data_IF_233031097896
#
_entry.id   IF_233031097896
#
_cell.length_a   1.000
_cell.length_b   1.000
_cell.length_c   1.000
_cell.angle_alpha   90.00
_cell.angle_beta   90.00
_cell.angle_gamma   90.00
#
_symmetry.space_group_name_H-M   'P 1'
#
loop_
_entity.id
_entity.type
_entity.pdbx_description
1 polymer ?
#
# COMPACT_ATOMS: atom_id res chain seq x y z
N UNK A 1 13.18 -10.06 13.60
CA UNK A 1 14.60 -9.26 12.71
C UNK A 1 15.71 -10.72 12.70
N UNK A 2 16.23 -11.46 11.47
CA UNK A 2 16.95 -12.03 11.38
C UNK A 2 18.19 -11.35 10.84
N UNK A 3 19.06 -10.92 11.29
CA UNK A 3 20.71 -10.74 10.85
C UNK A 3 20.78 -9.15 11.20
N UNK A 4 20.03 -7.96 11.95
CA UNK A 4 20.24 -6.79 12.65
C UNK A 4 20.24 -5.92 11.88
N UNK A 5 19.72 -6.21 10.60
CA UNK A 5 18.76 -5.66 8.91
C UNK A 5 17.41 -5.36 9.59
N UNK A 6 16.68 -4.03 9.70
CA UNK A 6 15.45 -4.16 10.42
C UNK A 6 14.56 -3.85 9.01
N UNK A 7 13.90 -4.35 9.02
CA UNK A 7 12.53 -4.66 7.51
C UNK A 7 12.99 -2.90 7.47
N UNK A 8 12.95 -3.27 6.17
CA UNK A 8 12.67 -2.25 5.18
C UNK A 8 11.50 -1.41 4.63
N UNK A 9 10.76 -0.40 4.77
CA UNK A 9 9.64 -0.43 3.80
C UNK A 9 9.39 0.64 3.15
N UNK A 10 8.50 0.72 2.37
CA UNK A 10 8.16 1.50 1.37
C UNK A 10 6.76 2.02 1.01
N UNK A 11 5.93 2.63 0.97
CA UNK A 11 4.78 2.72 0.33
C UNK A 11 5.14 3.76 -1.16
N UNK A 12 4.42 2.43 -1.62
CA UNK A 12 4.70 2.79 -3.38
C UNK A 12 3.90 3.59 -3.53
N UNK A 13 2.01 3.39 -3.56
CA UNK A 13 0.85 4.06 -4.12
C UNK A 13 -0.22 3.87 -3.02
N UNK A 14 -0.94 5.17 -3.53
CA UNK A 14 -2.20 4.94 -2.90
C UNK A 14 -3.16 5.06 -4.44
N UNK A 15 -4.31 4.18 -4.55
CA UNK A 15 -4.84 4.19 -5.62
C UNK A 15 -6.03 3.87 -5.37
N UNK A 16 -7.56 4.64 -6.57
CA UNK A 16 -8.93 4.42 -6.45
C UNK A 16 -9.22 3.26 -6.91
N UNK A 17 -10.60 2.55 -6.76
CA UNK A 17 -11.13 1.93 -7.58
C UNK A 17 -12.73 2.11 -7.49
N UNK A 18 -13.75 1.85 -8.41
CA UNK A 18 -14.59 1.86 -8.20
C UNK A 18 -15.37 0.04 -7.95
N UNK A 19 -16.45 0.42 -7.36
CA UNK A 19 -17.33 -0.69 -6.72
C UNK A 19 -17.99 -1.41 -7.98
N UNK A 20 -18.71 -0.44 -9.17
CA UNK A 20 -19.12 -0.52 -10.12
C UNK A 20 -18.27 -0.95 -11.34
N UNK A 21 -18.47 -1.79 -11.93
CA UNK A 21 -17.77 -2.86 -13.34
C UNK A 21 -18.00 -1.55 -14.28
N UNK A 22 -18.74 -1.27 -14.99
CA UNK A 22 -18.58 0.01 -15.98
C UNK A 22 -18.08 1.15 -15.38
N UNK A 23 -18.08 1.62 -13.95
CA UNK A 23 -16.71 2.66 -14.10
C UNK A 23 -15.78 2.24 -13.84
N UNK A 24 -15.43 1.12 -13.37
CA UNK A 24 -14.15 0.69 -13.46
C UNK A 24 -13.37 0.80 -14.99
N UNK A 25 -14.15 -0.14 -15.49
CA UNK A 25 -14.06 -0.35 -17.02
C UNK A 25 -13.59 1.60 -17.85
N UNK A 26 -14.46 2.43 -17.61
CA UNK A 26 -14.69 3.64 -18.55
C UNK A 26 -14.43 5.16 -17.62
N UNK A 27 -14.62 5.06 -16.09
CA UNK A 27 -14.19 6.21 -15.94
C UNK A 27 -12.47 6.34 -15.36
N UNK A 28 -12.36 7.64 -15.17
CA UNK A 28 -11.27 7.71 -14.89
C UNK A 28 -10.12 7.05 -13.37
N UNK A 29 -9.09 6.19 -13.77
CA UNK A 29 -8.70 5.57 -12.38
C UNK A 29 -7.71 6.36 -11.98
N UNK A 30 -7.61 6.63 -10.42
CA UNK A 30 -6.74 7.90 -9.97
C UNK A 30 -5.79 6.43 -9.35
N UNK A 31 -4.27 6.84 -9.56
CA UNK A 31 -3.20 5.97 -9.06
C UNK A 31 -2.31 7.44 -8.61
N UNK A 32 -1.54 7.53 -7.07
CA UNK A 32 -0.46 8.46 -7.06
C UNK A 32 0.56 7.94 -6.12
N UNK A 33 1.69 7.79 -7.06
CA UNK A 33 2.96 7.22 -6.07
C UNK A 33 2.99 8.45 -4.58
N UNK A 34 3.60 6.86 -3.86
CA UNK A 34 3.82 7.71 -2.47
C UNK A 34 5.41 7.44 -2.17
N UNK A 35 6.01 6.71 -3.07
CA UNK A 35 7.45 6.60 -3.18
C UNK A 35 8.10 7.34 -3.80
N UNK A 36 9.10 8.57 -3.90
CA UNK A 36 9.92 8.86 -4.52
C UNK A 36 11.39 8.06 -4.83
N UNK A 37 11.61 8.07 -6.68
CA UNK A 37 12.26 7.34 -6.95
C UNK A 37 13.78 7.47 -6.42
N UNK A 38 14.40 6.70 -5.19
CA UNK A 38 15.69 7.56 -4.52
C UNK A 38 17.14 7.31 -5.22
N UNK A 39 16.76 7.30 -6.44
CA UNK A 39 17.70 6.87 -7.70
C UNK A 39 18.14 5.60 -7.62
N UNK A 40 18.80 5.30 -6.16
CA UNK A 40 19.03 3.95 -6.41
C UNK A 40 18.29 2.99 -5.32
N UNK A 41 17.31 2.27 -6.56
CA UNK A 41 16.08 1.63 -6.06
C UNK A 41 16.52 0.03 -5.43
N UNK A 42 17.17 -0.08 -4.35
CA UNK A 42 17.17 -1.38 -3.84
C UNK A 42 16.46 -2.52 -4.16
N UNK A 43 14.61 -2.09 -4.51
CA UNK A 43 13.49 -2.77 -4.90
C UNK A 43 14.16 -3.61 -5.80
N UNK A 44 14.16 -2.43 -6.97
CA UNK A 44 14.72 -2.76 -8.29
C UNK A 44 15.64 -3.77 -8.54
N UNK A 45 16.36 -3.39 -7.73
CA UNK A 45 17.75 -4.07 -7.96
C UNK A 45 17.83 -5.44 -7.56
N UNK A 46 16.85 -5.79 -6.31
CA UNK A 46 16.42 -7.29 -5.63
C UNK A 46 15.94 -7.48 -6.66
N UNK A 47 14.81 -7.81 -7.53
CA UNK A 47 13.69 -8.05 -8.34
C UNK A 47 14.75 -8.27 -9.26
N UNK A 48 15.31 -7.37 -9.92
CA UNK A 48 16.24 -7.55 -11.17
C UNK A 48 17.65 -8.45 -11.32
N UNK A 49 17.93 -8.40 -10.42
CA UNK A 49 19.65 -9.05 -10.08
C UNK A 49 19.60 -9.61 -8.56
N UNK A 50 18.75 -10.47 -7.88
CA UNK A 50 18.84 -11.25 -6.62
C UNK A 50 19.96 -11.63 -6.30
N UNK A 51 21.05 -12.55 -7.22
CA UNK A 51 22.16 -13.08 -7.05
C UNK A 51 23.04 -11.65 -6.33
N UNK A 52 23.28 -10.07 -6.25
CA UNK A 52 24.18 -9.86 -6.18
C UNK A 52 23.14 -8.85 -4.21
N UNK A 53 22.34 -9.47 -4.13
CA UNK A 53 21.64 -8.97 -2.80
C UNK A 53 21.27 -10.12 -2.36
N UNK A 54 22.34 -11.17 -1.38
CA UNK A 54 21.90 -12.46 -1.12
C UNK A 54 21.37 -12.29 0.39
N UNK A 55 21.17 -11.08 0.98
CA UNK A 55 20.94 -10.48 2.34
C UNK A 55 19.34 -10.08 1.61
N UNK A 56 18.63 -10.16 0.89
CA UNK A 56 17.21 -9.66 0.23
C UNK A 56 16.82 -11.14 -0.12
N UNK A 57 16.34 -11.66 1.15
CA UNK A 57 15.51 -13.85 1.08
C UNK A 57 13.99 -13.25 0.69
N UNK A 58 13.47 -12.26 1.20
CA UNK A 58 11.62 -12.13 0.68
C UNK A 58 11.24 -10.62 0.50
N UNK A 59 10.66 -10.61 -0.91
CA UNK A 59 10.26 -9.37 -1.09
C UNK A 59 8.81 -9.54 -1.43
N UNK A 60 7.70 -8.52 -0.54
CA UNK A 60 6.43 -9.19 0.25
C UNK A 60 5.94 -8.20 0.33
N UNK A 61 4.76 -7.51 -0.90
CA UNK A 61 3.62 -7.02 -0.97
C UNK A 61 3.16 -7.11 -0.22
N UNK A 62 2.26 -6.46 -0.16
CA UNK A 62 1.08 -6.14 0.86
C UNK A 62 0.18 -4.50 0.61
N UNK A 63 -1.12 -5.27 0.79
CA UNK A 63 -2.11 -3.99 0.67
C UNK A 63 -3.41 -4.09 1.32
N UNK A 64 -3.88 -2.58 1.46
CA UNK A 64 -5.17 -2.59 2.10
C UNK A 64 -5.73 -1.59 1.70
N UNK A 65 -7.48 -2.13 1.87
CA UNK A 65 -8.51 -1.35 1.08
C UNK A 65 -8.78 -0.77 2.12
N UNK A 66 -9.93 0.51 1.73
CA UNK A 66 -10.76 0.98 2.54
C UNK A 66 -11.69 1.84 1.83
N UNK A 67 -13.05 1.59 2.28
CA UNK A 67 -14.53 2.68 1.15
C UNK A 67 -13.88 3.58 1.52
N UNK A 68 -14.20 4.63 0.20
CA UNK A 68 -14.02 6.42 0.09
C UNK A 68 -15.58 6.93 0.46
N UNK A 69 -15.50 8.06 1.44
CA UNK A 69 -16.55 9.19 1.57
C UNK A 69 -15.90 10.46 1.55
N UNK A 70 -16.73 11.62 1.56
CA UNK A 70 -16.12 12.51 1.38
C UNK A 70 -15.48 12.63 2.59
N UNK A 71 -14.44 13.76 2.72
CA UNK A 71 -14.27 13.62 4.47
C UNK A 71 -13.60 12.62 5.19
N UNK A 72 -13.82 11.47 4.61
CA UNK A 72 -12.87 10.46 5.65
C UNK A 72 -11.46 10.42 5.95
N UNK A 73 -11.09 9.80 7.30
CA UNK A 73 -9.46 9.76 7.57
C UNK A 73 -9.36 8.62 8.06
N UNK A 74 -8.44 7.70 7.53
CA UNK A 74 -7.48 6.59 7.34
C UNK A 74 -6.26 6.70 8.39
N UNK A 75 -5.84 6.27 9.15
CA UNK A 75 -4.87 6.01 9.40
C UNK A 75 -4.20 4.72 8.96
N UNK A 76 -3.13 4.19 9.02
CA UNK A 76 -2.01 3.08 7.65
C UNK A 76 -1.27 3.36 9.20
N UNK A 77 -1.23 2.16 9.35
CA UNK A 77 -0.17 1.66 10.12
C UNK A 77 0.54 -0.23 9.47
N UNK A 78 2.00 0.05 9.54
CA UNK A 78 2.96 -1.16 8.66
C UNK A 78 3.45 -1.93 10.03
N UNK A 79 3.09 -2.88 9.74
CA UNK A 79 3.64 -4.30 10.73
C UNK A 79 4.34 -5.29 9.72
N UNK A 80 5.05 -6.21 10.28
CA UNK A 80 5.59 -7.63 10.14
C UNK A 80 5.17 -8.55 9.16
N UNK A 81 3.40 -8.31 9.04
CA UNK A 81 2.78 -9.14 8.28
C UNK A 81 1.84 -8.17 7.50
N UNK A 82 2.21 -6.94 7.04
CA UNK A 82 1.65 -6.09 6.33
C UNK A 82 1.53 -4.56 6.90
N UNK A 83 0.15 -4.29 6.06
CA UNK A 83 -0.32 -2.96 6.24
C UNK A 83 -1.89 -2.96 6.31
N UNK A 84 -2.38 -2.02 7.79
CA UNK A 84 -3.37 -2.18 8.61
C UNK A 84 -4.13 -0.68 8.10
N UNK A 85 -5.45 -0.98 8.18
CA UNK A 85 -6.03 0.69 7.81
C UNK A 85 -6.89 0.86 9.03
N UNK A 86 -6.95 1.87 9.34
CA UNK A 86 -7.96 2.02 10.66
C UNK A 86 -8.96 3.09 10.51
N UNK A 87 -10.27 3.79 10.50
CA UNK A 87 -10.85 4.83 10.06
C UNK A 87 -10.93 5.65 11.41
N UNK A 88 -10.76 6.83 11.51
CA UNK A 88 -10.02 7.96 12.40
C UNK A 88 -11.35 9.17 12.55
N UNK A 89 -12.41 9.11 12.06
CA UNK A 89 -13.64 9.92 12.50
C UNK A 89 -14.40 9.46 11.60
N UNK A 90 -15.88 10.20 12.11
CA UNK A 90 -17.69 9.64 11.97
C UNK A 90 -17.51 9.20 10.09
N UNK A 91 -17.05 10.03 9.40
CA UNK A 91 -17.14 9.88 8.00
C UNK A 91 -16.68 8.86 7.52
N UNK A 92 -15.42 8.01 7.84
CA UNK A 92 -14.74 7.13 7.95
C UNK A 92 -15.55 5.49 8.48
N UNK A 93 -16.03 5.85 9.67
CA UNK A 93 -16.55 5.40 10.73
C UNK A 93 -17.82 4.51 9.85
N UNK A 94 -18.52 5.36 9.41
CA UNK A 94 -20.05 5.28 8.96
C UNK A 94 -19.53 4.69 7.52
N UNK A 95 -18.89 4.57 6.65
CA UNK A 95 -18.57 3.73 5.49
C UNK A 95 -18.01 2.76 5.38
N UNK A 96 -17.49 2.64 6.88
CA UNK A 96 -16.77 0.68 7.31
C UNK A 96 -17.08 -0.17 7.44
N UNK A 97 -18.16 0.46 8.34
CA UNK A 97 -19.24 -0.71 9.32
C UNK A 97 -20.16 -1.56 7.39
N UNK A 98 -20.56 -0.72 6.59
CA UNK A 98 -21.43 -0.82 5.80
C UNK A 98 -20.57 -1.91 4.65
N UNK A 99 -19.36 -1.94 4.92
CA UNK A 99 -18.26 -2.39 3.54
C UNK A 99 -18.19 -4.20 3.65
N UNK A 100 -18.60 -4.59 2.81
CA UNK A 100 -18.47 -6.51 2.66
C UNK A 100 -17.20 -6.02 1.44
#
# INVERSE_FOLDING_TARGET
>A
NLLGFDAQYRLERIGGRYRDIEQERNAPRTVYPLSENPGLDLWMLSTQYPRWLPFVDAVYGSATYMPMADGARYEISITQSGLIARPMNPAAHAVSGSWK
#
